data_IF_192120803931
#
_entry.id   IF_192120803931
#
_cell.length_a   1.000
_cell.length_b   1.000
_cell.length_c   1.000
_cell.angle_alpha   90.00
_cell.angle_beta   90.00
_cell.angle_gamma   90.00
#
_symmetry.space_group_name_H-M   'P 1'
#
loop_
_entity.id
_entity.type
_entity.pdbx_description
1 polymer ?
#
# COMPACT_ATOMS: atom_id res chain seq x y z
N UNK A 1 -30.57 -14.06 -25.87
CA UNK A 1 -31.48 -12.61 -25.96
C UNK A 1 -30.18 -11.50 -25.51
N UNK A 2 -29.68 -10.89 -26.63
CA UNK A 2 -28.57 -10.05 -26.43
C UNK A 2 -29.23 -8.69 -26.88
N UNK A 3 -29.47 -7.79 -25.52
CA UNK A 3 -29.85 -6.49 -26.05
C UNK A 3 -29.05 -5.88 -27.01
N UNK A 4 -29.26 -4.69 -27.72
CA UNK A 4 -28.87 -3.96 -28.95
C UNK A 4 -27.65 -3.19 -28.03
N UNK A 5 -27.20 -2.63 -28.72
CA UNK A 5 -25.34 -1.66 -28.13
C UNK A 5 -26.13 -0.76 -28.72
N UNK A 6 -26.35 0.43 -27.86
CA UNK A 6 -26.83 1.92 -28.36
C UNK A 6 -25.86 2.54 -29.26
N UNK A 7 -26.30 3.08 -30.53
CA UNK A 7 -24.72 3.74 -31.39
C UNK A 7 -25.49 4.91 -30.62
N UNK A 8 -24.50 5.55 -30.00
CA UNK A 8 -24.40 7.21 -29.61
C UNK A 8 -23.61 7.75 -30.82
N UNK A 9 -24.54 8.18 -31.93
CA UNK A 9 -23.90 9.21 -32.83
C UNK A 9 -23.95 10.68 -31.84
N UNK A 10 -23.21 11.14 -31.94
CA UNK A 10 -22.63 12.23 -31.66
C UNK A 10 -22.34 13.14 -32.54
N UNK A 11 -23.02 14.26 -32.96
CA UNK A 11 -23.40 15.42 -33.66
C UNK A 11 -21.79 16.02 -33.62
N UNK A 12 -21.61 16.89 -34.37
CA UNK A 12 -20.36 17.38 -34.17
C UNK A 12 -21.49 18.84 -34.44
N UNK A 13 -21.67 19.52 -33.30
CA UNK A 13 -21.89 20.82 -33.30
C UNK A 13 -20.37 21.72 -32.76
N UNK A 14 -20.28 22.12 -34.10
CA UNK A 14 -18.86 23.14 -34.22
C UNK A 14 -19.50 24.54 -33.50
N UNK A 15 -18.42 25.03 -32.67
CA UNK A 15 -18.65 26.09 -32.31
C UNK A 15 -17.76 27.16 -32.67
N UNK A 16 -17.97 28.13 -33.58
CA UNK A 16 -18.06 29.01 -34.33
C UNK A 16 -16.83 29.81 -34.30
N UNK A 17 -15.67 29.91 -33.44
CA UNK A 17 -14.65 30.39 -32.71
C UNK A 17 -13.59 29.81 -32.30
N UNK A 18 -12.72 28.91 -33.40
CA UNK A 18 -11.65 28.29 -33.57
C UNK A 18 -10.67 28.67 -32.82
N UNK A 19 -10.54 28.11 -31.33
CA UNK A 19 -9.33 28.24 -30.81
C UNK A 19 -8.53 26.71 -30.28
N UNK A 20 -8.17 25.97 -30.90
CA UNK A 20 -7.70 24.41 -30.80
C UNK A 20 -7.19 25.15 -29.63
N UNK A 21 -7.70 24.27 -28.67
CA UNK A 21 -7.32 24.43 -27.10
C UNK A 21 -6.65 22.92 -27.17
N UNK A 22 -4.47 23.20 -27.26
CA UNK A 22 -3.93 22.58 -27.64
C UNK A 22 -4.24 21.04 -26.33
N UNK A 23 -3.78 20.05 -27.64
CA UNK A 23 -4.46 18.65 -26.69
C UNK A 23 -2.98 18.34 -25.19
N UNK A 24 -1.76 19.37 -25.62
CA UNK A 24 -0.60 19.37 -24.28
C UNK A 24 -1.59 19.70 -23.03
N UNK A 25 -2.84 20.87 -23.03
CA UNK A 25 -2.88 21.68 -21.60
C UNK A 25 -3.53 21.00 -20.91
N UNK A 26 -3.92 19.15 -21.33
CA UNK A 26 -5.06 18.45 -20.38
C UNK A 26 -3.90 18.05 -19.63
N UNK A 27 -2.52 17.92 -19.46
CA UNK A 27 -1.82 17.73 -18.59
C UNK A 27 -1.06 18.89 -17.93
N UNK A 28 -1.94 20.08 -17.82
CA UNK A 28 -1.28 20.95 -16.78
C UNK A 28 -1.77 20.44 -15.28
N UNK A 29 -0.65 20.61 -14.61
CA UNK A 29 -0.39 20.12 -13.20
C UNK A 29 -1.68 19.78 -12.36
N UNK A 30 -1.31 17.98 -12.55
CA UNK A 30 -1.56 17.23 -11.27
C UNK A 30 -0.77 18.05 -10.34
N UNK A 31 -1.62 18.76 -9.28
CA UNK A 31 -1.11 18.40 -7.51
C UNK A 31 -0.31 17.56 -7.36
N UNK A 32 0.68 16.99 -7.31
CA UNK A 32 1.11 15.98 -6.41
C UNK A 32 2.00 15.67 -5.22
N UNK A 33 0.79 16.41 -4.54
CA UNK A 33 1.03 16.60 -3.36
C UNK A 33 0.66 15.85 -2.40
N UNK A 34 1.52 15.34 -1.10
CA UNK A 34 1.16 14.10 -0.24
C UNK A 34 -0.46 14.30 0.36
N UNK A 35 -0.79 15.26 0.11
CA UNK A 35 -2.62 15.46 0.36
C UNK A 35 -3.28 14.64 -0.70
N UNK A 36 -2.96 14.99 -1.82
CA UNK A 36 -3.49 14.55 -2.90
C UNK A 36 -3.86 13.01 -3.05
N UNK A 37 -2.39 12.40 -2.92
CA UNK A 37 -2.27 11.10 -2.15
C UNK A 37 -2.76 10.58 -1.17
N UNK A 38 -2.82 11.26 -0.29
CA UNK A 38 -4.12 10.66 0.79
C UNK A 38 -5.42 10.60 -0.03
N UNK A 39 -5.65 11.92 -1.00
CA UNK A 39 -7.42 11.97 -1.01
C UNK A 39 -7.23 10.45 -1.91
N UNK A 40 -6.52 10.64 -2.61
CA UNK A 40 -6.30 9.33 -3.87
C UNK A 40 -6.99 8.06 -3.03
N UNK A 41 -5.83 7.43 -2.42
CA UNK A 41 -5.83 6.55 -1.09
C UNK A 41 -7.52 6.40 -0.29
N UNK A 42 -8.07 7.86 0.02
CA UNK A 42 -9.25 7.73 0.73
C UNK A 42 -10.57 7.02 -0.17
N UNK A 43 -10.18 7.67 -2.14
CA UNK A 43 -11.82 7.39 -2.57
C UNK A 43 -11.46 5.96 -3.32
N UNK A 44 -10.34 4.96 -3.55
CA UNK A 44 -10.04 4.02 -3.45
C UNK A 44 -10.39 3.53 -2.33
N UNK A 45 -10.14 3.52 -1.00
CA UNK A 45 -10.55 2.59 -0.07
C UNK A 45 -12.44 2.93 0.03
N UNK A 46 -13.11 3.70 0.33
CA UNK A 46 -14.58 4.39 -0.27
C UNK A 46 -15.60 3.42 -1.34
N UNK A 47 -14.39 3.26 -2.40
CA UNK A 47 -14.74 2.32 -3.74
C UNK A 47 -14.55 0.91 -3.50
N UNK A 48 -13.99 0.60 -2.22
CA UNK A 48 -13.96 -0.89 -1.99
C UNK A 48 -12.42 -1.88 -3.12
N UNK A 49 -11.41 -0.67 -3.42
CA UNK A 49 -10.43 -1.19 -4.03
C UNK A 49 -9.49 -2.07 -2.94
N UNK A 50 -9.14 -2.84 -3.67
CA UNK A 50 -7.65 -3.68 -2.56
C UNK A 50 -6.34 -3.01 -2.51
N UNK A 51 -6.28 -2.67 -1.25
CA UNK A 51 -5.05 -1.96 -0.66
C UNK A 51 -4.00 -2.57 -0.39
N UNK A 52 -2.66 -2.52 -0.72
CA UNK A 52 -1.59 -3.30 -0.57
C UNK A 52 -0.44 -2.52 -0.03
N UNK A 53 0.36 -2.15 1.16
CA UNK A 53 1.39 -1.53 1.93
C UNK A 53 2.43 -1.69 0.56
N UNK A 54 3.12 -0.51 0.91
CA UNK A 54 4.31 -0.65 -0.19
C UNK A 54 5.21 0.61 0.05
N UNK A 55 6.81 0.40 -0.16
CA UNK A 55 7.40 1.69 -0.06
C UNK A 55 8.01 2.01 -0.90
N UNK A 56 8.36 1.89 -1.68
CA UNK A 56 9.21 2.27 -3.00
C UNK A 56 11.22 2.19 -2.02
N UNK A 57 11.00 1.72 -0.86
CA UNK A 57 12.28 2.09 0.26
C UNK A 57 13.51 1.21 -0.56
N UNK A 58 14.25 2.25 -1.19
CA UNK A 58 15.49 2.02 -1.60
C UNK A 58 17.18 2.71 -1.41
N UNK A 59 18.21 1.77 -1.53
CA UNK A 59 19.10 2.31 -0.25
C UNK A 59 20.42 2.71 -1.35
N UNK A 60 19.78 3.10 -2.35
CA UNK A 60 20.32 3.89 -3.08
C UNK A 60 20.85 5.20 -2.97
N UNK A 61 22.81 5.10 -2.77
CA UNK A 61 23.71 6.43 -2.14
C UNK A 61 23.28 7.29 -3.48
N UNK A 62 22.57 8.47 -3.53
CA UNK A 62 22.48 9.32 -4.65
C UNK A 62 20.60 9.70 -5.27
N UNK A 63 20.07 8.97 -4.40
CA UNK A 63 18.16 9.06 -4.74
C UNK A 63 17.93 9.96 -4.10
N UNK A 64 16.51 10.63 -4.75
CA UNK A 64 16.06 12.16 -3.75
C UNK A 64 15.37 11.67 -2.45
N UNK A 65 15.54 10.02 -2.21
CA UNK A 65 15.12 9.32 -0.93
C UNK A 65 16.15 9.26 -0.37
N UNK A 66 17.27 9.90 -0.01
CA UNK A 66 18.33 10.06 1.01
C UNK A 66 18.08 9.90 2.33
N UNK A 67 17.59 8.13 2.96
CA UNK A 67 17.51 8.03 4.14
C UNK A 67 16.29 6.94 4.42
N UNK A 68 15.57 6.80 3.41
CA UNK A 68 14.42 5.29 3.82
C UNK A 68 15.25 4.37 4.26
N UNK A 69 15.18 4.41 5.53
CA UNK A 69 15.58 2.67 6.44
C UNK A 69 14.63 2.10 6.04
N UNK A 70 15.07 0.67 5.53
CA UNK A 70 14.56 -0.09 4.42
C UNK A 70 13.85 -1.43 5.47
N UNK A 71 12.45 -1.42 5.73
CA UNK A 71 11.81 -1.78 7.21
C UNK A 71 10.84 -0.89 7.51
N UNK A 72 11.76 -0.18 8.23
CA UNK A 72 11.07 0.95 8.58
C UNK A 72 10.15 2.08 8.25
N UNK A 73 10.09 2.21 7.39
CA UNK A 73 8.97 2.52 5.99
C UNK A 73 7.75 1.71 5.58
N UNK A 74 8.08 0.84 5.58
CA UNK A 74 6.85 -0.27 6.06
C UNK A 74 6.03 0.18 7.28
N UNK A 75 6.47 0.60 8.07
CA UNK A 75 5.52 0.74 9.71
C UNK A 75 5.07 2.35 9.64
N UNK A 76 6.06 2.93 8.50
CA UNK A 76 5.15 4.65 8.50
C UNK A 76 4.15 3.96 7.50
N UNK A 77 4.19 3.41 6.58
CA UNK A 77 3.24 3.01 5.34
C UNK A 77 1.71 2.67 6.10
N UNK A 78 2.12 1.80 6.69
CA UNK A 78 0.56 1.69 8.09
C UNK A 78 -0.02 2.45 8.43
N UNK A 79 1.39 3.38 9.01
CA UNK A 79 0.94 4.66 9.83
C UNK A 79 -0.05 5.23 8.69
N UNK A 80 0.34 5.89 7.76
CA UNK A 80 -0.32 6.65 6.62
C UNK A 80 -1.81 6.14 6.11
N UNK A 81 -2.07 4.79 6.12
CA UNK A 81 -2.78 4.13 5.46
C UNK A 81 -3.97 4.32 6.65
N UNK A 82 -3.70 4.43 8.08
CA UNK A 82 -4.38 4.38 9.20
C UNK A 82 -4.88 5.59 9.24
N UNK A 83 -4.37 6.95 9.01
CA UNK A 83 -4.47 8.07 8.53
C UNK A 83 -5.16 8.25 7.41
N UNK A 84 -5.03 7.68 6.63
CA UNK A 84 -5.78 7.46 5.75
C UNK A 84 -7.58 6.98 5.73
N UNK A 85 -8.12 6.13 6.28
CA UNK A 85 -9.17 5.84 7.26
C UNK A 85 -9.03 4.03 6.97
N UNK A 86 -8.08 3.75 7.00
CA UNK A 86 -8.03 2.05 7.18
C UNK A 86 -8.22 1.79 8.84
N UNK A 87 -8.51 1.00 9.16
CA UNK A 87 -8.77 0.14 10.64
C UNK A 87 -7.79 -0.31 10.51
N UNK A 88 -6.70 -0.51 11.39
CA UNK A 88 -5.62 -1.05 12.07
C UNK A 88 -5.23 -2.61 11.69
N UNK A 89 -6.39 -3.23 12.16
CA UNK A 89 -6.66 -4.89 11.78
C UNK A 89 -6.61 -4.70 9.58
N UNK A 90 -7.31 -3.83 9.09
CA UNK A 90 -7.02 -3.95 7.38
C UNK A 90 -5.76 -3.22 7.03
N UNK A 91 -5.30 -2.54 7.80
CA UNK A 91 -3.91 -1.76 7.89
C UNK A 91 -2.64 -3.53 8.17
N UNK A 92 -3.04 -4.13 9.18
CA UNK A 92 -2.07 -5.07 8.85
C UNK A 92 -2.25 -6.55 7.97
N UNK A 93 -3.32 -6.20 7.49
CA UNK A 93 -3.98 -7.54 6.25
C UNK A 93 -3.29 -6.70 4.73
N UNK A 94 -3.25 -5.15 4.71
CA UNK A 94 -2.29 -4.53 3.25
C UNK A 94 -1.20 -5.13 3.40
N UNK A 95 -0.31 -5.30 4.46
CA UNK A 95 1.15 -6.17 4.57
C UNK A 95 1.22 -7.49 4.77
N UNK A 96 0.17 -8.34 4.67
CA UNK A 96 0.23 -9.53 5.10
C UNK A 96 -0.46 -10.38 3.64
N UNK A 97 -1.90 -10.60 4.34
CA UNK A 97 -2.45 -11.56 3.28
C UNK A 97 -3.47 -10.83 2.09
N UNK A 98 -3.38 -9.62 1.76
CA UNK A 98 -3.36 -9.12 0.88
C UNK A 98 -2.44 -9.10 -0.04
N UNK A 99 -0.72 -9.02 -0.39
CA UNK A 99 -0.26 -9.19 -0.98
C UNK A 99 -0.16 -10.60 -1.43
N UNK A 100 -0.21 -11.68 -0.02
CA UNK A 100 -0.42 -12.69 -0.26
C UNK A 100 -1.08 -13.45 -1.86
N UNK A 101 -2.53 -12.74 -1.52
CA UNK A 101 -3.65 -13.58 -2.56
C UNK A 101 -3.25 -12.35 -4.20
N UNK A 102 -2.74 -11.06 -3.85
CA UNK A 102 -2.54 -10.46 -4.96
C UNK A 102 -1.28 -10.84 -5.95
N UNK A 103 -0.61 -11.90 -5.28
CA UNK A 103 0.79 -11.96 -6.21
C UNK A 103 1.09 -13.65 -5.96
N UNK A 104 -0.45 -14.00 -5.56
CA UNK A 104 -0.32 -15.57 -5.61
C UNK A 104 0.77 -16.38 -4.81
N UNK A 105 0.57 -15.74 -3.47
CA UNK A 105 1.91 -16.57 -2.34
C UNK A 105 1.45 -17.37 -1.73
N UNK A 106 1.18 -18.04 -2.69
CA UNK A 106 0.10 -19.52 -1.70
C UNK A 106 0.78 -20.02 -0.52
N UNK A 107 0.32 -20.38 0.88
CA UNK A 107 0.69 -20.71 1.83
C UNK A 107 1.33 -19.71 2.75
N UNK A 108 1.50 -18.01 2.62
CA UNK A 108 2.13 -17.26 3.38
C UNK A 108 0.93 -16.15 3.72
N UNK A 109 1.21 -15.34 4.48
CA UNK A 109 0.58 -14.03 4.48
C UNK A 109 -0.47 -14.40 5.49
N UNK A 110 -0.77 -15.45 6.66
CA UNK A 110 -1.30 -16.15 7.51
C UNK A 110 -0.67 -16.77 8.10
N UNK A 111 -1.44 -16.80 9.50
CA UNK A 111 -0.52 -18.37 10.40
C UNK A 111 -1.94 -19.03 10.44
N UNK A 112 -1.48 -20.03 10.19
CA UNK A 112 -2.34 -21.37 9.20
C UNK A 112 -1.44 -22.25 9.74
N UNK A 113 -1.65 -23.88 9.72
CA UNK A 113 -1.32 -24.87 9.65
C UNK A 113 -0.50 -25.68 8.00
N UNK A 114 0.37 -25.88 7.98
CA UNK A 114 1.22 -26.02 6.72
C UNK A 114 1.79 -24.91 5.93
N UNK A 115 1.35 -23.50 6.69
CA UNK A 115 1.61 -22.13 5.49
C UNK A 115 2.70 -22.42 6.26
N UNK A 116 4.37 -21.33 5.31
CA UNK A 116 5.63 -21.14 5.40
C UNK A 116 5.29 -20.23 6.73
N UNK A 117 6.30 -20.53 7.88
CA UNK A 117 6.24 -19.73 9.15
C UNK A 117 7.30 -18.48 8.94
N UNK A 118 6.58 -17.66 8.67
CA UNK A 118 7.20 -16.28 7.94
C UNK A 118 6.20 -15.31 9.66
N UNK A 119 6.89 -15.27 10.45
CA UNK A 119 6.20 -14.68 11.48
C UNK A 119 6.83 -13.59 12.74
N UNK A 120 6.62 -12.62 13.23
CA UNK A 120 6.69 -11.32 13.87
C UNK A 120 6.17 -12.10 15.05
N UNK A 121 7.12 -12.03 16.37
CA UNK A 121 6.92 -11.73 17.58
C UNK A 121 6.56 -10.22 18.03
N UNK A 122 5.47 -9.48 18.38
CA UNK A 122 5.62 -8.60 18.97
C UNK A 122 6.06 -8.47 20.93
N UNK A 123 6.89 -7.64 21.16
CA UNK A 123 6.94 -7.14 22.89
C UNK A 123 5.74 -7.52 23.55
N UNK A 124 5.87 -8.36 24.97
CA UNK A 124 4.58 -8.36 25.60
C UNK A 124 4.14 -6.62 25.76
N UNK A 125 2.33 -6.64 25.81
CA UNK A 125 1.23 -5.31 25.84
C UNK A 125 1.48 -4.82 24.86
N UNK A 126 2.49 -4.80 24.02
CA UNK A 126 2.00 -4.27 22.28
C UNK A 126 1.33 -4.81 21.70
N UNK A 127 -0.06 -4.27 21.11
CA UNK A 127 -1.14 -4.30 20.62
C UNK A 127 -1.39 -3.52 19.40
N UNK A 128 -0.83 -4.07 18.05
CA UNK A 128 -1.16 -3.17 16.47
C UNK A 128 -2.74 -2.94 16.61
N UNK A 129 -3.55 -3.84 16.98
CA UNK A 129 -5.17 -3.69 16.69
C UNK A 129 -5.60 -2.42 17.42
N UNK A 130 -4.88 -1.77 18.46
CA UNK A 130 -5.23 -0.75 18.91
C UNK A 130 -4.52 0.45 18.41
N UNK A 131 -3.34 0.33 18.46
CA UNK A 131 -2.37 1.70 17.76
C UNK A 131 -1.50 0.52 16.85
N UNK A 132 -1.79 1.26 15.77
CA UNK A 132 -0.38 0.28 14.61
C UNK A 132 0.77 0.37 14.53
N UNK A 133 1.18 1.74 15.17
CA UNK A 133 2.88 2.07 15.68
C UNK A 133 3.00 0.87 16.18
N UNK A 134 2.29 0.19 17.29
CA UNK A 134 2.52 -1.14 18.34
C UNK A 134 3.36 -2.24 17.05
N UNK A 135 3.18 -2.12 15.79
CA UNK A 135 4.32 -2.97 14.64
C UNK A 135 5.33 -2.74 14.89
N UNK A 136 6.17 -1.76 15.41
CA UNK A 136 7.66 -1.53 15.93
C UNK A 136 8.17 -2.63 16.80
N UNK A 137 7.44 -2.62 17.70
CA UNK A 137 7.78 -3.22 18.90
C UNK A 137 8.14 -4.55 18.88
N UNK A 138 8.92 -5.30 17.85
CA UNK A 138 9.64 -6.32 17.69
C UNK A 138 10.36 -7.04 18.37
N UNK A 139 9.92 -8.08 18.95
CA UNK A 139 10.80 -9.19 19.83
C UNK A 139 11.49 -9.75 19.47
N UNK A 140 11.15 -10.98 17.78
CA UNK A 140 11.12 -11.77 17.24
C UNK A 140 11.22 -11.86 15.94
N UNK A 141 11.54 -12.23 15.41
CA UNK A 141 11.75 -12.68 13.88
C UNK A 141 11.62 -14.18 13.05
N UNK A 142 10.89 -14.64 12.51
CA UNK A 142 11.17 -16.05 12.05
C UNK A 142 10.77 -15.67 10.21
N UNK A 143 11.89 -15.97 9.53
CA UNK A 143 11.71 -16.38 7.94
C UNK A 143 11.53 -17.52 7.62
N UNK A 144 10.75 -18.67 6.92
CA UNK A 144 10.63 -19.88 6.76
C UNK A 144 11.30 -20.67 8.08
N UNK A 145 10.31 -20.61 9.03
CA UNK A 145 10.77 -20.90 10.68
C UNK A 145 12.28 -20.67 11.38
N UNK A 146 12.71 -20.36 10.63
CA UNK A 146 14.52 -19.48 11.40
C UNK A 146 14.20 -18.64 11.73
N UNK A 147 14.76 -18.57 12.92
CA UNK A 147 14.98 -16.92 13.81
C UNK A 147 15.55 -16.42 13.58
N UNK A 148 15.61 -15.02 13.43
CA UNK A 148 16.40 -13.81 13.06
C UNK A 148 16.84 -13.33 14.48
N UNK A 149 18.53 -13.87 15.19
CA UNK A 149 18.80 -13.78 16.22
C UNK A 149 19.82 -12.02 15.77
N UNK A 150 19.38 -11.22 16.03
CA UNK A 150 20.46 -9.94 15.85
C UNK A 150 22.13 -10.33 16.47
N UNK A 151 22.50 -9.82 15.88
CA UNK A 151 24.52 -9.62 16.19
C UNK A 151 24.70 -9.64 17.68
N UNK A 152 23.99 -8.54 17.92
CA UNK A 152 24.46 -8.26 19.13
C UNK A 152 24.06 -9.05 20.71
N UNK A 153 23.35 -9.91 20.18
CA UNK A 153 22.05 -11.42 20.71
C UNK A 153 23.11 -13.18 20.81
N UNK A 154 24.08 -12.27 19.99
CA UNK A 154 24.81 -13.64 19.71
C UNK A 154 26.10 -14.06 21.04
N UNK A 155 26.02 -14.87 21.74
CA UNK A 155 27.43 -15.12 22.83
C UNK A 155 28.22 -15.81 22.44
#
# INVERSE_FOLDING_TARGET
MAGPICDANIEHRQDSHGKLKNREDRFSRTNLTFEAGVTSVQQLIRAGVPILAGTDANDATGSFLKGDLIGITLHQELKYLTEAGLSEVDALRTATVMPSLWHNLIGRGSIREGYRADLLLLKPGSNPLHNISKTMDIARVWNGGIEYVPMAQRK
#
